data_IF_326314701141
#
_entry.id   IF_326314701141
#
_cell.length_a   1.000
_cell.length_b   1.000
_cell.length_c   1.000
_cell.angle_alpha   90.00
_cell.angle_beta   90.00
_cell.angle_gamma   90.00
#
_symmetry.space_group_name_H-M   'P 1'
#
loop_
_entity.id
_entity.type
_entity.pdbx_description
1 polymer ?
#
# COMPACT_ATOMS: atom_id res chain seq x y z
N UNK A 1 -57.38 14.73 -7.42
CA UNK A 1 -56.41 16.34 -6.31
C UNK A 1 -55.53 14.93 -5.81
N UNK A 2 -54.42 14.74 -6.14
CA UNK A 2 -53.43 14.27 -5.57
C UNK A 2 -52.86 15.07 -3.75
N UNK A 3 -52.78 14.06 -2.95
CA UNK A 3 -52.07 14.63 -1.85
C UNK A 3 -50.92 14.57 -1.11
N UNK A 4 -50.09 15.80 -1.51
CA UNK A 4 -48.61 15.68 -1.35
C UNK A 4 -48.45 15.14 0.04
N UNK A 5 -48.00 13.92 0.55
CA UNK A 5 -47.68 13.10 2.09
C UNK A 5 -46.39 14.32 2.23
N UNK A 6 -46.11 15.46 2.61
CA UNK A 6 -45.08 15.95 2.99
C UNK A 6 -44.27 14.69 4.59
N UNK A 7 -43.01 14.73 4.22
CA UNK A 7 -41.96 13.96 5.55
C UNK A 7 -42.29 14.91 6.96
N UNK A 8 -42.51 13.83 7.60
CA UNK A 8 -42.74 14.40 8.80
C UNK A 8 -41.18 14.80 9.42
N UNK A 9 -41.32 15.81 10.57
CA UNK A 9 -39.51 16.29 11.16
C UNK A 9 -39.20 15.08 11.97
N UNK A 10 -40.38 14.20 13.11
CA UNK A 10 -39.62 12.67 13.15
C UNK A 10 -39.13 11.78 12.45
N UNK A 11 -39.94 11.31 10.99
CA UNK A 11 -39.58 10.72 9.96
C UNK A 11 -37.82 10.42 9.63
N UNK A 12 -37.55 12.45 9.21
CA UNK A 12 -36.03 12.77 8.83
C UNK A 12 -35.22 12.53 10.37
N UNK A 13 -35.61 12.59 11.61
CA UNK A 13 -34.85 12.97 12.94
C UNK A 13 -34.32 11.02 12.48
N UNK A 14 -35.28 10.00 12.43
CA UNK A 14 -35.49 8.26 12.84
C UNK A 14 -33.91 8.30 11.41
N UNK A 15 -34.58 8.98 10.56
CA UNK A 15 -33.41 8.11 9.33
C UNK A 15 -32.20 8.62 9.45
N UNK A 16 -32.17 10.17 10.37
CA UNK A 16 -30.37 10.55 10.23
C UNK A 16 -30.21 9.75 11.94
N UNK A 17 -30.65 9.24 12.31
CA UNK A 17 -29.84 8.38 13.94
C UNK A 17 -29.28 7.27 12.97
N UNK A 18 -30.45 6.29 11.89
CA UNK A 18 -29.95 5.50 11.53
C UNK A 18 -28.83 5.50 10.47
N UNK A 19 -28.82 6.51 9.95
CA UNK A 19 -27.50 6.86 8.95
C UNK A 19 -26.66 6.98 9.88
N UNK A 20 -26.52 7.93 10.78
CA UNK A 20 -25.30 8.07 11.58
C UNK A 20 -24.89 6.84 12.37
N UNK A 21 -25.03 6.04 12.95
CA UNK A 21 -25.53 4.70 13.36
C UNK A 21 -24.64 3.86 12.19
N UNK A 22 -25.02 3.35 11.15
CA UNK A 22 -24.78 2.81 10.47
C UNK A 22 -22.99 3.60 9.81
N UNK A 23 -22.84 5.27 9.39
CA UNK A 23 -21.93 5.38 9.39
C UNK A 23 -20.61 5.33 10.19
N UNK A 24 -21.07 5.35 11.46
CA UNK A 24 -20.21 5.10 12.65
C UNK A 24 -19.60 3.74 12.28
N UNK A 25 -19.97 2.68 11.81
CA UNK A 25 -19.44 1.29 11.53
C UNK A 25 -19.13 1.19 10.25
N UNK A 26 -19.58 1.81 10.12
CA UNK A 26 -19.07 1.28 8.00
C UNK A 26 -17.66 2.03 7.61
N UNK A 27 -17.68 3.40 8.53
CA UNK A 27 -16.42 3.91 7.48
C UNK A 27 -14.87 3.69 8.39
N UNK A 28 -14.74 2.86 9.38
CA UNK A 28 -13.49 2.53 9.89
C UNK A 28 -13.26 0.96 9.43
N UNK A 29 -14.25 0.48 8.98
CA UNK A 29 -14.41 -0.81 8.04
C UNK A 29 -13.85 -0.75 6.55
N UNK A 30 -14.29 -0.06 6.25
CA UNK A 30 -14.44 0.35 4.94
C UNK A 30 -12.55 1.59 4.37
N UNK A 31 -12.23 1.91 6.06
CA UNK A 31 -10.90 2.44 5.38
C UNK A 31 -10.14 1.38 5.70
N UNK A 32 -10.36 0.43 6.64
CA UNK A 32 -9.25 -0.97 6.48
C UNK A 32 -9.14 -1.90 5.41
N UNK A 33 -10.36 -1.69 4.65
CA UNK A 33 -10.73 -2.73 3.32
C UNK A 33 -9.82 -2.24 2.55
N UNK A 34 -9.95 -0.98 2.48
CA UNK A 34 -8.93 -0.15 1.18
C UNK A 34 -7.23 -0.42 1.97
N UNK A 35 -6.89 -0.27 2.91
CA UNK A 35 -5.47 0.06 3.34
C UNK A 35 -5.03 -1.32 3.19
N UNK A 36 -5.85 -2.72 3.33
CA UNK A 36 -5.61 -3.94 2.36
C UNK A 36 -5.51 -4.07 1.51
N UNK A 37 -6.29 -3.53 0.53
CA UNK A 37 -6.07 -3.09 -0.87
C UNK A 37 -4.95 -2.91 -1.12
N UNK A 38 -4.45 -1.49 -0.79
CA UNK A 38 -3.34 -0.92 -1.16
C UNK A 38 -1.98 -1.44 -1.01
N UNK A 39 -1.58 -2.37 0.04
CA UNK A 39 -0.89 -3.18 0.83
C UNK A 39 -0.63 -4.46 -0.10
N UNK A 40 -1.85 -4.99 -0.67
CA UNK A 40 -1.60 -6.15 -1.40
C UNK A 40 -1.03 -5.87 -3.39
N UNK A 41 -1.74 -4.37 -3.44
CA UNK A 41 -1.15 -3.60 -4.48
C UNK A 41 0.46 -3.28 -4.55
N UNK A 42 1.10 -3.09 -3.32
CA UNK A 42 2.14 -2.62 -3.14
C UNK A 42 3.09 -3.72 -3.64
N UNK A 43 2.30 -5.34 -2.57
CA UNK A 43 3.22 -6.20 -2.66
C UNK A 43 2.87 -6.70 -4.18
N UNK A 44 2.12 -6.53 -4.94
CA UNK A 44 1.83 -7.42 -6.25
C UNK A 44 3.13 -5.63 -7.37
N UNK A 45 3.10 -4.77 -7.14
CA UNK A 45 3.87 -3.92 -7.37
C UNK A 45 5.88 -4.31 -7.48
N UNK A 46 6.31 -5.30 -6.18
CA UNK A 46 7.25 -5.32 -6.24
C UNK A 46 7.72 -6.65 -6.43
N UNK A 47 6.57 -7.27 -6.65
CA UNK A 47 6.83 -8.22 -7.60
C UNK A 47 7.19 -8.50 -8.93
N UNK A 48 6.76 -7.39 -9.36
CA UNK A 48 6.37 -6.88 -11.11
C UNK A 48 7.38 -6.53 -11.44
N UNK A 49 8.26 -5.85 -10.24
CA UNK A 49 9.41 -5.21 -10.48
C UNK A 49 10.75 -6.20 -10.29
N UNK A 50 10.79 -6.74 -9.63
CA UNK A 50 11.88 -7.63 -9.36
C UNK A 50 11.47 -8.83 -10.85
N UNK A 51 10.81 -9.51 -11.10
CA UNK A 51 10.40 -9.90 -11.94
C UNK A 51 10.95 -9.51 -13.31
N UNK A 52 10.75 -7.72 -13.51
CA UNK A 52 11.25 -6.98 -14.52
C UNK A 52 12.66 -7.47 -14.38
N UNK A 53 13.65 -6.82 -13.05
CA UNK A 53 15.06 -6.97 -13.00
C UNK A 53 15.56 -8.09 -13.34
N UNK A 54 14.88 -9.64 -13.21
CA UNK A 54 15.79 -10.61 -13.50
C UNK A 54 15.80 -11.28 -14.93
N UNK A 55 14.87 -10.48 -15.48
CA UNK A 55 14.67 -10.11 -17.16
C UNK A 55 15.53 -9.61 -17.66
N UNK A 56 16.70 -8.68 -16.98
CA UNK A 56 17.51 -7.96 -17.63
C UNK A 56 19.13 -8.82 -17.56
N UNK A 57 19.43 -8.87 -18.41
CA UNK A 57 20.84 -9.04 -18.95
C UNK A 57 22.06 -8.35 -17.81
N UNK A 58 23.11 -9.52 -17.72
CA UNK A 58 24.01 -8.98 -17.00
C UNK A 58 24.97 -7.69 -17.52
N UNK A 59 25.29 -6.72 -17.10
CA UNK A 59 25.81 -5.62 -17.44
C UNK A 59 24.85 -4.51 -17.60
N UNK A 60 24.00 -4.72 -17.92
CA UNK A 60 22.74 -3.21 -17.72
C UNK A 60 22.28 -2.07 -16.68
N UNK A 61 22.39 -1.38 -16.89
CA UNK A 61 22.10 -0.71 -15.55
C UNK A 61 20.42 -1.43 -15.12
N UNK A 62 20.64 -1.42 -13.87
CA UNK A 62 19.49 -2.30 -13.03
C UNK A 62 18.90 -0.71 -12.25
N UNK A 63 17.35 -0.43 -12.93
CA UNK A 63 16.74 0.15 -12.87
C UNK A 63 15.15 0.33 -12.97
N UNK A 64 14.27 0.50 -11.84
CA UNK A 64 13.11 -0.01 -11.98
C UNK A 64 12.25 0.93 -13.13
N UNK A 65 11.65 0.95 -14.08
CA UNK A 65 11.46 1.72 -15.37
C UNK A 65 9.96 2.68 -14.65
N UNK A 66 9.87 3.69 -15.33
CA UNK A 66 8.59 4.81 -15.14
C UNK A 66 7.36 3.73 -14.78
N UNK A 67 7.22 2.74 -15.80
CA UNK A 67 5.98 2.26 -15.96
C UNK A 67 5.23 1.50 -14.64
N UNK A 68 6.54 1.16 -13.90
CA UNK A 68 6.24 0.01 -12.86
C UNK A 68 7.15 0.89 -11.52
N UNK A 69 7.05 2.37 -11.58
CA UNK A 69 7.88 3.09 -10.50
C UNK A 69 6.89 3.36 -9.40
N UNK A 70 5.32 2.82 -10.02
CA UNK A 70 4.27 3.63 -8.54
C UNK A 70 2.92 2.63 -8.66
N UNK A 71 2.37 2.30 -7.61
CA UNK A 71 0.77 2.00 -7.94
C UNK A 71 0.09 2.91 -7.02
N UNK A 72 -0.91 2.74 -7.59
CA UNK A 72 -1.10 2.26 -8.97
C UNK A 72 -0.72 2.59 -9.97
N UNK A 73 -0.40 1.65 -10.81
CA UNK A 73 0.03 2.19 -12.43
C UNK A 73 -0.60 3.45 -12.76
N UNK A 74 -1.74 3.16 -12.99
CA UNK A 74 -3.13 4.40 -13.17
C UNK A 74 -3.29 5.34 -12.55
N UNK A 75 -3.67 6.52 -12.47
CA UNK A 75 -4.19 7.52 -11.98
C UNK A 75 -3.24 8.32 -10.62
N UNK A 76 -3.89 8.11 -9.20
CA UNK A 76 -3.11 8.97 -8.38
C UNK A 76 -2.38 8.00 -7.51
N UNK A 77 -0.89 8.07 -7.54
CA UNK A 77 0.28 7.07 -6.93
C UNK A 77 0.19 6.75 -5.00
N UNK A 78 -0.13 5.79 -4.60
CA UNK A 78 -0.29 5.37 -3.47
C UNK A 78 1.43 4.89 -2.71
N UNK A 79 2.12 4.72 -3.38
CA UNK A 79 3.17 4.17 -3.13
C UNK A 79 4.10 4.36 -4.41
N UNK A 80 5.55 4.37 -4.25
CA UNK A 80 6.52 4.40 -5.15
C UNK A 80 7.35 3.32 -5.10
N UNK A 81 7.95 2.38 -5.80
CA UNK A 81 8.70 1.52 -6.01
C UNK A 81 9.85 2.08 -6.66
N UNK A 82 11.43 1.61 -5.30
CA UNK A 82 12.38 1.98 -6.00
C UNK A 82 13.23 1.21 -5.74
N UNK A 83 14.29 1.21 -6.73
CA UNK A 83 15.15 -0.14 -5.96
C UNK A 83 16.22 0.66 -5.29
N UNK A 84 16.76 0.16 -4.29
CA UNK A 84 17.96 0.56 -3.81
C UNK A 84 19.31 -0.56 -3.74
N UNK A 85 20.66 -0.03 -4.45
CA UNK A 85 21.29 -1.64 -4.63
C UNK A 85 21.61 -1.11 -3.21
N UNK A 86 22.09 -2.15 -2.35
CA UNK A 86 22.87 -2.18 -1.35
C UNK A 86 24.43 -2.15 -1.65
N UNK A 87 24.78 -1.28 -0.64
CA UNK A 87 26.20 -1.28 -0.73
C UNK A 87 26.45 -2.68 -0.56
N UNK A 88 27.72 -3.09 -0.59
CA UNK A 88 28.84 -4.27 -0.15
C UNK A 88 29.21 -4.29 0.97
N UNK A 89 29.26 -4.61 2.04
CA UNK A 89 29.76 -4.69 2.90
C UNK A 89 30.74 -6.15 3.06
N UNK A 90 31.75 -6.04 4.17
CA UNK A 90 32.66 -7.29 4.16
C UNK A 90 32.15 -8.37 5.26
N UNK A 91 30.98 -8.17 5.43
CA UNK A 91 29.72 -9.03 6.47
C UNK A 91 28.90 -9.56 5.33
N UNK A 92 28.41 -9.29 4.11
CA UNK A 92 27.73 -9.64 3.40
C UNK A 92 27.38 -9.09 1.92
N UNK A 93 26.78 -10.20 0.59
CA UNK A 93 26.71 -9.86 -0.30
C UNK A 93 25.78 -8.93 -0.70
N UNK A 94 26.08 -7.64 -1.77
CA UNK A 94 25.28 -6.86 -2.18
C UNK A 94 24.24 -7.90 -2.55
N UNK A 95 23.18 -7.35 -2.21
CA UNK A 95 21.45 -7.62 -2.38
C UNK A 95 20.88 -6.09 -2.45
N UNK A 96 20.36 -6.48 -3.66
CA UNK A 96 19.38 -5.32 -4.75
C UNK A 96 18.22 -4.81 -3.48
N UNK A 97 17.92 -4.08 -2.99
CA UNK A 97 16.26 -4.16 -2.25
C UNK A 97 15.75 -3.05 -2.98
N UNK A 98 13.97 -4.04 -3.10
CA UNK A 98 13.31 -2.68 -3.54
C UNK A 98 12.48 -2.72 -2.81
N UNK A 99 11.95 -1.30 -2.81
CA UNK A 99 11.63 -0.74 -1.77
C UNK A 99 9.72 -0.39 -2.28
N UNK A 100 8.91 -1.01 -1.88
CA UNK A 100 8.01 0.04 -2.08
C UNK A 100 6.98 1.21 -0.94
N UNK A 101 7.48 2.61 -1.31
CA UNK A 101 7.39 2.79 -0.07
C UNK A 101 6.03 4.00 -0.01
N UNK A 102 5.08 4.43 0.87
CA UNK A 102 4.12 5.19 0.86
C UNK A 102 4.40 6.61 0.47
N UNK A 103 3.23 7.24 -0.06
CA UNK A 103 3.79 8.66 -0.50
C UNK A 103 3.12 9.49 0.86
N UNK A 104 4.06 10.36 1.07
CA UNK A 104 3.33 11.66 2.36
C UNK A 104 2.59 11.99 2.18
N UNK A 105 1.81 11.95 0.85
CA UNK A 105 0.57 12.65 0.75
C UNK A 105 -0.70 11.82 0.32
N UNK A 106 -0.55 10.90 0.36
CA UNK A 106 -1.54 9.85 0.19
C UNK A 106 -2.17 9.34 1.28
N UNK A 107 -2.78 7.98 1.32
CA UNK A 107 -3.59 7.57 1.93
C UNK A 107 -3.16 6.62 3.21
N UNK A 108 -1.84 6.20 3.00
CA UNK A 108 -0.75 5.31 3.58
C UNK A 108 0.42 5.55 3.99
N UNK A 109 0.45 7.06 4.15
CA UNK A 109 1.21 7.69 4.88
C UNK A 109 1.84 7.15 6.12
N UNK A 110 0.72 6.94 7.09
CA UNK A 110 1.05 6.59 8.67
C UNK A 110 0.32 5.08 8.40
N UNK A 111 0.52 4.45 7.69
CA UNK A 111 0.04 2.98 7.74
C UNK A 111 1.37 2.20 8.63
N UNK A 112 0.28 1.15 9.28
CA UNK A 112 1.28 0.56 10.38
C UNK A 112 2.73 -0.46 9.74
N UNK A 113 2.29 -0.59 8.26
CA UNK A 113 2.95 -1.46 7.53
C UNK A 113 4.54 -0.68 7.22
N UNK A 114 4.31 0.67 7.41
CA UNK A 114 5.63 1.47 6.18
C UNK A 114 5.67 1.32 5.05
N UNK A 115 7.39 1.10 5.23
CA UNK A 115 7.84 1.17 3.42
C UNK A 115 7.83 -0.76 3.58
N UNK A 116 7.74 -1.32 2.24
CA UNK A 116 7.57 -2.65 2.05
C UNK A 116 9.11 -3.08 1.94
N UNK A 117 9.53 -4.07 1.49
CA UNK A 117 11.23 -4.23 1.26
C UNK A 117 11.22 -6.26 0.57
N UNK A 118 11.37 -5.59 -0.37
CA UNK A 118 11.96 -7.18 -0.96
C UNK A 118 13.16 -6.91 -1.90
N UNK A 119 13.98 -8.56 -1.13
CA UNK A 119 15.63 -8.01 -1.44
C UNK A 119 15.27 -9.46 -2.42
N UNK A 120 16.41 -9.56 -3.19
CA UNK A 120 16.86 -9.99 -4.49
C UNK A 120 17.38 -11.60 -3.60
N UNK A 121 17.39 -12.40 -2.59
CA UNK A 121 17.37 -13.38 -2.12
C UNK A 121 16.17 -13.99 -1.90
N UNK A 122 15.05 -13.20 -1.65
CA UNK A 122 13.58 -13.43 -1.62
C UNK A 122 13.25 -13.30 -0.15
N UNK A 123 14.16 -12.39 0.65
CA UNK A 123 14.14 -11.76 2.19
C UNK A 123 12.82 -10.65 2.02
N UNK A 124 11.99 -10.96 2.87
CA UNK A 124 10.88 -9.90 2.83
C UNK A 124 11.06 -9.07 4.15
N UNK A 125 10.66 -7.45 4.37
CA UNK A 125 10.79 -6.92 5.54
C UNK A 125 9.80 -5.70 5.36
N UNK A 126 9.50 -5.16 6.50
CA UNK A 126 8.54 -3.59 6.37
C UNK A 126 9.71 -3.07 7.16
N UNK A 127 9.53 -1.70 6.78
CA UNK A 127 10.72 -0.82 7.62
C UNK A 127 9.32 0.26 7.61
N UNK A 128 9.72 0.59 9.30
CA UNK A 128 8.77 1.53 9.95
C UNK A 128 8.96 3.01 9.49
N UNK A 129 8.44 4.13 10.16
CA UNK A 129 8.76 5.32 9.96
C UNK A 129 9.78 5.76 10.91
N UNK A 130 9.98 5.27 11.85
CA UNK A 130 11.41 5.20 12.55
C UNK A 130 12.46 4.87 12.21
N UNK A 131 12.41 3.92 10.99
CA UNK A 131 13.66 3.31 10.77
C UNK A 131 13.85 2.15 11.05
N UNK A 132 13.12 1.61 11.95
CA UNK A 132 12.84 -0.30 12.42
C UNK A 132 12.65 -1.05 11.22
N UNK A 133 13.30 -1.82 11.12
CA UNK A 133 13.04 -2.89 9.93
C UNK A 133 12.03 -4.25 10.72
N UNK A 134 11.58 -4.80 10.47
CA UNK A 134 11.07 -5.89 11.22
C UNK A 134 10.43 -6.89 9.64
N UNK A 135 10.20 -7.89 10.07
CA UNK A 135 9.30 -9.19 9.37
C UNK A 135 7.68 -9.30 9.76
N UNK A 136 6.76 -8.34 9.55
CA UNK A 136 4.98 -8.38 10.13
C UNK A 136 4.31 -9.24 8.90
N UNK A 137 4.43 -10.42 8.60
CA UNK A 137 3.01 -11.40 7.68
C UNK A 137 1.95 -10.79 7.84
N UNK A 138 1.30 -10.01 8.26
CA UNK A 138 -0.01 -9.45 8.19
C UNK A 138 -0.13 -8.24 6.93
N UNK A 139 1.34 -7.89 7.24
CA UNK A 139 1.27 -6.73 6.10
C UNK A 139 1.94 -7.43 4.37
N UNK A 140 2.44 -8.84 4.14
CA UNK A 140 2.56 -9.20 3.05
C UNK A 140 1.09 -10.41 2.86
N UNK A 141 0.20 -10.09 3.57
CA UNK A 141 -1.09 -10.74 3.35
C UNK A 141 -1.07 -12.30 3.54
N UNK A 142 -0.28 -12.57 4.27
CA UNK A 142 0.25 -13.87 5.14
C UNK A 142 -0.76 -14.35 6.14
N UNK A 143 -1.25 -15.46 6.52
CA UNK A 143 -2.35 -15.37 7.46
C UNK A 143 -1.36 -16.57 8.00
#
# INVERSE_FOLDING_TARGET
MARRTGFTLLELMIVLAIVGLLAGWGIPSYREHMARTHRASAVSALYRAAHYLETLDVGLPRAVPEALAQTPPDGRPVYRIALRPRQQSDAAPATDELNAIPLDTGPMRDDACGTFILRSDGTKGNRKRDGTEEWEPACWGVR
#
